data_IF_100415576615
#
_entry.id   IF_100415576615
#
_cell.length_a   1.000
_cell.length_b   1.000
_cell.length_c   1.000
_cell.angle_alpha   90.00
_cell.angle_beta   90.00
_cell.angle_gamma   90.00
#
_symmetry.space_group_name_H-M   'P 1'
#
loop_
_entity.id
_entity.type
_entity.pdbx_description
1 polymer ?
#
# COMPACT_ATOMS: atom_id res chain seq x y z
N UNK A 1 -28.71 -46.67 -23.86
CA UNK A 1 -28.54 -45.33 -23.65
C UNK A 1 -27.23 -44.75 -23.30
N UNK A 2 -26.59 -44.00 -23.96
CA UNK A 2 -24.49 -43.42 -23.77
C UNK A 2 -24.75 -42.14 -22.97
N UNK A 3 -24.11 -42.53 -21.80
CA UNK A 3 -23.66 -41.57 -20.81
C UNK A 3 -22.58 -40.90 -21.13
N UNK A 4 -22.67 -39.50 -21.62
CA UNK A 4 -21.60 -38.88 -21.90
C UNK A 4 -21.13 -37.80 -20.69
N UNK A 5 -20.11 -38.22 -20.54
CA UNK A 5 -19.42 -37.28 -19.40
C UNK A 5 -18.97 -36.26 -19.75
N UNK A 6 -18.86 -35.13 -19.68
CA UNK A 6 -18.45 -33.56 -19.58
C UNK A 6 -16.53 -33.70 -19.85
N UNK A 7 -15.82 -33.85 -20.56
CA UNK A 7 -14.25 -33.66 -20.50
C UNK A 7 -14.22 -32.21 -19.70
N UNK A 8 -13.40 -31.77 -18.75
CA UNK A 8 -12.65 -31.10 -18.21
C UNK A 8 -12.03 -29.94 -19.49
N UNK A 9 -12.78 -28.70 -18.78
CA UNK A 9 -11.85 -27.41 -19.44
C UNK A 9 -11.38 -27.33 -18.67
N UNK A 10 -9.99 -26.84 -18.89
CA UNK A 10 -8.44 -25.91 -18.65
C UNK A 10 -8.57 -24.73 -18.82
N UNK A 11 -9.45 -24.09 -18.57
CA UNK A 11 -9.38 -22.46 -18.52
C UNK A 11 -9.12 -21.97 -17.62
N UNK A 12 -7.75 -21.59 -17.78
CA UNK A 12 -6.90 -20.62 -16.55
C UNK A 12 -7.20 -19.57 -16.86
N UNK A 13 -8.61 -19.23 -15.57
CA UNK A 13 -9.47 -17.99 -15.18
C UNK A 13 -8.24 -17.43 -14.03
N UNK A 14 -7.11 -17.13 -14.34
CA UNK A 14 -6.38 -16.12 -13.52
C UNK A 14 -7.15 -15.13 -13.56
N UNK A 15 -7.16 -14.65 -12.16
CA UNK A 15 -8.62 -13.40 -11.51
C UNK A 15 -7.81 -12.43 -11.66
N UNK A 16 -8.47 -11.25 -12.34
CA UNK A 16 -7.63 -10.30 -12.58
C UNK A 16 -6.72 -9.26 -11.76
N UNK A 17 -7.34 -9.63 -10.15
CA UNK A 17 -6.37 -9.48 -9.49
C UNK A 17 -4.57 -10.32 -9.76
N UNK A 18 -4.90 -11.34 -9.72
CA UNK A 18 -3.48 -12.10 -9.65
C UNK A 18 -3.21 -11.71 -11.04
N UNK A 19 -2.89 -11.03 -12.51
CA UNK A 19 -3.20 -10.52 -13.87
C UNK A 19 -2.35 -9.21 -12.82
N UNK A 20 -2.67 -8.23 -11.85
CA UNK A 20 -2.16 -7.05 -11.50
C UNK A 20 -1.40 -7.20 -10.83
N UNK A 21 -1.35 -8.08 -9.68
CA UNK A 21 0.12 -8.50 -9.02
C UNK A 21 0.78 -8.91 -9.88
N UNK A 22 0.86 -9.87 -10.99
CA UNK A 22 2.00 -10.56 -12.04
C UNK A 22 2.74 -9.36 -12.32
N UNK A 23 1.51 -8.12 -13.03
CA UNK A 23 2.64 -7.36 -13.37
C UNK A 23 3.04 -5.98 -12.62
N UNK A 24 2.95 -6.19 -11.21
CA UNK A 24 3.02 -5.25 -10.28
C UNK A 24 5.16 -6.11 -10.31
N UNK A 25 5.07 -7.34 -9.98
CA UNK A 25 5.63 -8.14 -9.99
C UNK A 25 6.96 -8.22 -10.60
N UNK A 26 6.18 -7.94 -12.27
CA UNK A 26 7.27 -7.83 -13.36
C UNK A 26 8.14 -6.27 -13.16
N UNK A 27 7.39 -5.77 -12.81
CA UNK A 27 7.48 -3.72 -12.54
C UNK A 27 8.32 -4.11 -11.70
N UNK A 28 8.54 -4.76 -10.30
CA UNK A 28 9.44 -4.98 -9.44
C UNK A 28 10.89 -5.38 -9.82
N UNK A 29 10.67 -6.55 -10.52
CA UNK A 29 11.96 -7.13 -11.08
C UNK A 29 12.70 -6.70 -11.49
N UNK A 30 11.92 -5.29 -13.07
CA UNK A 30 12.70 -4.91 -13.77
C UNK A 30 13.36 -3.93 -12.91
N UNK A 31 13.00 -2.99 -12.20
CA UNK A 31 13.89 -2.05 -10.94
C UNK A 31 14.52 -2.78 -10.30
N UNK A 32 14.82 -4.06 -9.60
CA UNK A 32 15.83 -4.16 -8.65
C UNK A 32 17.29 -4.94 -10.09
N UNK A 33 16.61 -5.41 -11.00
CA UNK A 33 17.78 -5.50 -12.11
C UNK A 33 18.60 -3.95 -12.37
N UNK A 34 17.73 -2.51 -12.84
CA UNK A 34 18.77 -1.87 -12.85
C UNK A 34 19.10 -0.88 -11.78
N UNK A 35 18.54 -0.87 -10.15
CA UNK A 35 20.02 -0.67 -9.28
C UNK A 35 20.65 -1.83 -8.97
N UNK A 36 21.27 -2.35 -9.61
CA UNK A 36 22.26 -3.71 -9.51
C UNK A 36 23.30 -3.02 -9.84
N UNK A 37 23.56 -2.05 -10.95
CA UNK A 37 24.70 -2.01 -11.52
C UNK A 37 24.77 -0.56 -11.18
N UNK A 38 26.16 -0.38 -10.96
CA UNK A 38 26.81 0.96 -10.58
C UNK A 38 26.33 1.83 -9.12
N UNK A 39 26.98 1.58 -8.10
CA UNK A 39 27.33 1.88 -7.09
C UNK A 39 28.71 2.93 -7.20
N UNK A 40 29.32 3.66 -7.18
CA UNK A 40 30.14 4.53 -6.25
C UNK A 40 30.46 5.81 -6.33
N UNK A 41 30.20 6.31 -5.07
CA UNK A 41 30.89 7.81 -4.82
C UNK A 41 31.66 8.64 -4.79
N UNK A 42 32.05 9.56 -5.12
CA UNK A 42 32.88 10.61 -4.67
C UNK A 42 32.92 11.61 -3.79
N UNK A 43 32.98 12.70 -3.11
CA UNK A 43 32.90 13.38 -2.32
C UNK A 43 33.48 14.88 -2.96
N UNK A 44 33.16 15.82 -2.12
CA UNK A 44 33.77 17.64 -1.75
C UNK A 44 33.85 18.10 -2.83
N UNK A 45 33.76 19.99 -2.18
CA UNK A 45 33.47 20.32 -1.53
C UNK A 45 33.09 21.58 -2.60
N UNK A 46 32.91 22.63 -1.94
CA UNK A 46 32.71 24.43 -1.50
C UNK A 46 31.97 24.85 -2.73
N UNK A 47 30.93 25.60 -2.94
CA UNK A 47 30.71 27.14 -2.09
C UNK A 47 31.84 28.16 -2.83
N UNK A 48 31.03 28.65 -3.77
CA UNK A 48 30.90 30.49 -3.64
C UNK A 48 29.89 30.92 -5.02
N UNK A 49 28.91 31.67 -4.93
CA UNK A 49 27.93 32.77 -5.73
C UNK A 49 29.00 34.17 -5.41
N UNK A 50 29.01 35.22 -5.84
CA UNK A 50 28.28 35.76 -6.99
C UNK A 50 29.55 36.92 -8.37
N UNK A 51 28.36 37.32 -9.19
CA UNK A 51 28.36 38.59 -9.66
C UNK A 51 29.30 38.73 -10.67
N UNK A 52 28.51 38.91 -12.05
CA UNK A 52 28.02 40.19 -12.33
C UNK A 52 29.56 40.99 -13.31
N UNK A 53 28.88 41.78 -14.44
CA UNK A 53 29.17 42.81 -15.22
C UNK A 53 30.44 42.69 -16.75
N UNK A 54 29.54 42.87 -18.11
CA UNK A 54 29.72 43.99 -18.94
C UNK A 54 31.03 43.75 -19.59
N UNK A 55 31.08 44.18 -20.41
CA UNK A 55 31.02 44.85 -21.89
C UNK A 55 31.40 44.79 -23.05
N UNK A 56 30.85 45.05 -24.62
CA UNK A 56 31.35 45.04 -25.40
C UNK A 56 32.46 45.07 -26.04
N UNK A 57 32.81 44.45 -27.43
CA UNK A 57 32.98 45.94 -28.45
C UNK A 57 33.14 45.14 -29.74
N UNK A 58 32.74 46.12 -31.33
CA UNK A 58 32.54 44.95 -32.13
C UNK A 58 33.92 45.24 -32.97
N UNK A 59 34.08 44.25 -34.13
CA UNK A 59 34.71 44.81 -35.61
C UNK A 59 34.06 43.93 -36.88
N UNK A 60 33.84 44.87 -37.48
CA UNK A 60 33.36 43.88 -38.56
C UNK A 60 34.54 43.74 -39.71
N UNK A 61 33.99 42.53 -40.37
CA UNK A 61 34.07 42.77 -42.33
C UNK A 61 34.11 41.36 -42.32
N UNK A 62 33.40 41.06 -43.89
CA UNK A 62 33.85 40.15 -44.78
C UNK A 62 34.19 38.71 -44.88
N UNK A 63 32.63 38.32 -45.53
CA UNK A 63 32.37 36.62 -45.55
C UNK A 63 33.60 36.28 -46.97
N UNK A 64 33.81 35.15 -47.05
CA UNK A 64 33.18 34.10 -48.07
C UNK A 64 32.50 32.85 -47.28
N UNK A 65 31.36 31.72 -47.72
CA UNK A 65 30.79 31.11 -47.23
C UNK A 65 31.32 29.55 -46.86
N UNK A 66 31.21 29.21 -45.70
CA UNK A 66 31.74 28.00 -45.27
C UNK A 66 31.21 27.06 -44.56
N UNK A 67 29.83 26.28 -45.62
CA UNK A 67 28.87 25.41 -44.80
C UNK A 67 30.09 24.38 -44.29
N UNK A 68 30.05 24.64 -42.64
CA UNK A 68 29.51 23.32 -41.96
C UNK A 68 28.45 23.42 -41.41
N UNK A 69 27.66 22.73 -42.48
CA UNK A 69 27.09 21.92 -42.05
C UNK A 69 27.17 20.57 -40.38
N UNK A 70 26.67 21.31 -39.80
CA UNK A 70 25.77 21.04 -38.42
C UNK A 70 25.22 19.52 -38.77
N UNK A 71 26.81 18.18 -39.17
CA UNK A 71 26.35 17.36 -39.01
C UNK A 71 26.25 17.04 -37.62
N UNK A 72 24.68 17.19 -37.29
CA UNK A 72 24.10 15.81 -35.89
C UNK A 72 24.36 14.57 -36.03
N UNK A 73 25.26 14.07 -35.17
CA UNK A 73 25.74 13.27 -36.01
C UNK A 73 24.61 12.46 -35.95
N UNK A 74 23.84 11.20 -36.44
CA UNK A 74 22.52 10.79 -36.93
C UNK A 74 22.54 10.45 -35.92
N UNK A 75 23.76 9.38 -35.15
CA UNK A 75 23.36 8.58 -33.72
C UNK A 75 23.35 9.19 -32.91
N UNK A 76 23.74 10.25 -32.52
CA UNK A 76 23.55 10.98 -31.32
C UNK A 76 22.14 11.89 -31.70
N UNK A 77 21.75 12.14 -32.41
CA UNK A 77 20.25 12.92 -32.51
C UNK A 77 19.42 11.84 -32.38
N UNK A 78 19.57 10.58 -32.92
CA UNK A 78 18.63 9.66 -32.71
C UNK A 78 18.51 8.76 -31.29
N UNK A 79 19.80 9.28 -30.54
CA UNK A 79 19.70 8.54 -29.15
C UNK A 79 19.01 10.07 -28.09
N UNK A 80 19.18 11.18 -28.85
CA UNK A 80 18.29 12.36 -28.28
C UNK A 80 16.90 12.27 -28.35
N UNK A 81 16.35 11.76 -29.58
CA UNK A 81 15.09 11.27 -29.34
C UNK A 81 14.77 10.22 -28.64
N UNK A 82 15.80 9.01 -28.98
CA UNK A 82 15.07 7.62 -28.07
C UNK A 82 15.49 8.52 -26.60
N UNK A 83 15.85 9.29 -26.45
CA UNK A 83 15.95 9.62 -24.46
C UNK A 83 14.96 9.93 -24.22
N UNK A 84 14.28 11.41 -25.45
CA UNK A 84 13.13 11.73 -24.93
C UNK A 84 11.99 11.28 -25.12
N UNK A 85 11.72 10.03 -25.24
CA UNK A 85 10.52 9.53 -26.09
C UNK A 85 10.28 8.30 -24.65
N UNK A 86 11.82 7.67 -24.07
CA UNK A 86 11.62 7.44 -22.71
C UNK A 86 11.36 8.08 -21.98
N UNK A 87 11.79 9.32 -21.50
CA UNK A 87 11.24 9.72 -20.65
C UNK A 87 9.93 10.14 -20.53
N UNK A 88 9.24 10.66 -21.81
CA UNK A 88 7.84 10.81 -21.93
C UNK A 88 6.93 9.85 -21.46
N UNK A 89 7.63 8.70 -21.49
CA UNK A 89 6.94 7.14 -21.24
C UNK A 89 7.17 6.69 -19.91
N UNK A 90 8.15 7.57 -19.19
CA UNK A 90 8.27 7.18 -17.79
C UNK A 90 7.35 8.12 -17.19
N UNK A 91 7.61 9.43 -17.74
CA UNK A 91 6.36 10.53 -17.14
C UNK A 91 5.19 9.81 -17.31
N UNK A 92 4.51 9.39 -17.93
CA UNK A 92 3.43 8.86 -18.06
C UNK A 92 3.14 7.22 -17.32
N UNK A 93 3.95 6.69 -17.30
CA UNK A 93 3.78 5.47 -16.22
C UNK A 93 4.10 5.56 -15.04
N UNK A 94 4.58 6.95 -14.44
CA UNK A 94 4.66 7.60 -13.27
C UNK A 94 3.39 7.94 -13.02
N UNK A 95 2.66 8.89 -13.50
CA UNK A 95 1.37 8.83 -13.60
C UNK A 95 0.27 8.09 -13.69
N UNK A 96 0.00 6.78 -14.35
CA UNK A 96 -0.62 5.84 -13.91
C UNK A 96 -0.78 4.92 -12.86
N UNK A 97 0.84 4.67 -11.63
CA UNK A 97 1.19 4.42 -10.91
C UNK A 97 0.77 5.11 -10.02
N UNK A 98 0.94 6.31 -10.13
CA UNK A 98 0.43 7.32 -8.77
C UNK A 98 -1.27 7.18 -8.76
N UNK A 99 -1.80 7.59 -9.84
CA UNK A 99 -3.10 7.02 -9.81
C UNK A 99 -3.65 5.53 -9.34
N UNK A 100 -3.27 4.90 -9.05
CA UNK A 100 -3.33 3.25 -9.25
C UNK A 100 -3.05 3.83 -7.40
N UNK A 101 -1.85 4.39 -6.94
CA UNK A 101 -1.80 4.17 -5.50
C UNK A 101 -2.19 4.84 -4.54
N UNK A 102 -3.19 5.99 -5.52
CA UNK A 102 -4.09 7.18 -4.49
C UNK A 102 -5.57 6.51 -4.39
N UNK A 103 -5.81 5.60 -5.74
CA UNK A 103 -7.41 4.81 -5.41
C UNK A 103 -7.00 3.82 -4.68
N UNK A 104 -5.97 3.20 -4.50
CA UNK A 104 -5.53 1.97 -3.77
C UNK A 104 -5.51 2.70 -2.10
N UNK A 105 -5.06 3.68 -1.94
CA UNK A 105 -4.99 4.64 -1.06
C UNK A 105 -6.46 4.94 -0.21
N UNK A 106 -7.05 5.25 -0.87
CA UNK A 106 -8.62 5.62 -0.58
C UNK A 106 -9.23 4.41 -0.26
N UNK A 107 -9.02 3.22 -0.94
CA UNK A 107 -10.08 1.61 -0.95
C UNK A 107 -9.38 1.04 0.59
N UNK A 108 -7.72 1.71 0.92
CA UNK A 108 -7.09 1.15 2.37
C UNK A 108 -7.31 1.68 3.37
N UNK A 109 -7.79 3.20 3.01
CA UNK A 109 -7.89 4.05 4.43
C UNK A 109 -6.60 4.42 4.85
N UNK A 110 -5.61 4.15 4.05
CA UNK A 110 -4.15 4.86 4.80
C UNK A 110 -4.10 6.35 4.51
N UNK A 111 -4.04 6.59 6.38
CA UNK A 111 -3.54 7.84 6.33
C UNK A 111 -2.36 8.56 5.99
N UNK A 112 -1.30 7.89 5.59
CA UNK A 112 0.56 7.88 5.52
C UNK A 112 0.99 7.47 4.22
N UNK A 113 1.05 8.49 3.57
CA UNK A 113 2.51 8.24 1.96
C UNK A 113 3.48 7.38 2.53
N UNK A 114 3.63 6.57 3.65
CA UNK A 114 5.28 5.94 3.80
C UNK A 114 4.91 4.41 3.28
N UNK A 115 5.81 4.27 2.86
CA UNK A 115 6.24 2.62 2.63
C UNK A 115 5.62 1.64 3.73
N UNK A 116 6.02 2.06 4.96
CA UNK A 116 4.98 0.75 5.92
C UNK A 116 3.99 0.68 6.06
N UNK A 117 3.20 1.77 6.08
CA UNK A 117 1.94 2.12 5.81
C UNK A 117 0.93 1.22 4.33
N UNK A 118 1.81 1.79 3.34
CA UNK A 118 1.75 0.87 2.52
C UNK A 118 1.53 -1.02 1.85
N UNK A 119 2.74 -1.21 2.74
CA UNK A 119 2.96 -2.55 2.82
C UNK A 119 1.88 -3.38 4.15
N UNK A 120 1.93 -2.33 5.40
CA UNK A 120 0.91 -2.99 5.87
C UNK A 120 -0.59 -2.74 5.00
N UNK A 121 -1.09 -1.77 4.17
CA UNK A 121 -1.98 -2.08 3.55
C UNK A 121 -2.48 -3.17 2.55
N UNK A 122 -1.28 -3.44 1.56
CA UNK A 122 -0.88 -4.91 1.05
C UNK A 122 -1.56 -5.76 1.71
N UNK A 123 -0.79 -6.46 2.60
CA UNK A 123 -1.07 -7.01 3.82
C UNK A 123 -2.60 -7.63 3.95
N UNK A 124 -3.08 -6.27 4.22
CA UNK A 124 -4.49 -6.27 4.91
C UNK A 124 -5.29 -6.40 3.18
N UNK A 125 -4.96 -6.19 2.37
CA UNK A 125 -5.47 -6.72 0.71
C UNK A 125 -5.35 -8.30 0.64
N UNK A 126 -4.15 -8.57 0.70
CA UNK A 126 -3.95 -9.98 0.42
C UNK A 126 -5.25 -10.86 1.47
N UNK A 127 -5.72 -10.59 2.57
CA UNK A 127 -6.51 -11.44 3.63
C UNK A 127 -7.90 -11.24 2.94
N UNK A 128 -8.46 -10.64 2.15
CA UNK A 128 -9.68 -10.44 1.69
C UNK A 128 -10.65 -9.33 1.34
N UNK A 129 -10.41 -8.38 2.36
CA UNK A 129 -11.36 -7.68 3.20
C UNK A 129 -10.72 -5.89 3.54
N UNK A 130 -11.83 -5.32 2.98
CA UNK A 130 -11.29 -3.84 3.40
C UNK A 130 -11.63 -3.17 4.83
N UNK A 131 -11.50 -2.27 4.97
CA UNK A 131 -11.38 -1.44 6.65
C UNK A 131 -13.07 -0.95 6.35
N UNK A 132 -13.85 -1.15 7.05
CA UNK A 132 -15.10 -1.10 7.59
C UNK A 132 -15.38 0.45 7.94
N UNK A 133 -14.36 1.16 8.27
CA UNK A 133 -14.19 2.65 8.56
C UNK A 133 -13.00 3.16 8.34
N UNK A 134 -12.98 4.42 8.77
CA UNK A 134 -11.60 5.07 8.35
C UNK A 134 -11.27 4.90 10.19
N UNK A 135 -11.51 4.67 10.91
CA UNK A 135 -10.84 4.62 12.68
C UNK A 135 -11.98 3.78 12.79
N UNK A 136 -11.00 2.39 12.06
CA UNK A 136 -11.57 1.02 12.18
C UNK A 136 -11.18 0.13 13.54
N UNK A 137 -10.86 0.28 14.76
CA UNK A 137 -10.97 0.17 15.87
C UNK A 137 -12.08 -0.06 16.46
N UNK A 138 -12.38 -0.93 16.70
CA UNK A 138 -13.67 -1.26 16.85
C UNK A 138 -13.57 -1.25 18.55
N UNK A 139 -13.01 -2.92 18.91
CA UNK A 139 -13.04 -2.97 20.56
C UNK A 139 -11.09 -2.91 21.02
N UNK A 140 -11.39 -2.50 22.42
CA UNK A 140 -9.90 -2.83 23.34
C UNK A 140 -10.39 -4.23 23.85
N UNK A 141 -9.71 -5.29 23.50
CA UNK A 141 -9.45 -6.73 24.54
C UNK A 141 -8.58 -6.73 25.58
N UNK A 142 -9.00 -6.92 26.64
CA UNK A 142 -7.94 -7.12 27.85
C UNK A 142 -8.28 -8.92 28.03
N UNK A 143 -6.77 -9.17 28.47
CA UNK A 143 -6.76 -10.85 29.13
C UNK A 143 -5.95 -10.48 30.62
N UNK A 144 -6.47 -10.17 31.53
CA UNK A 144 -5.33 -10.81 32.62
C UNK A 144 -5.43 -11.83 33.14
N UNK A 145 -4.78 -12.38 33.92
CA UNK A 145 -4.81 -14.18 34.55
C UNK A 145 -6.30 -15.01 34.23
N UNK A 146 -6.23 -15.07 32.29
CA UNK A 146 -7.38 -15.82 32.21
C UNK A 146 -8.52 -15.12 32.01
N UNK A 147 -8.59 -13.84 32.79
CA UNK A 147 -10.32 -13.01 32.51
C UNK A 147 -9.97 -12.80 31.79
N UNK A 148 -11.83 -12.35 30.74
CA UNK A 148 -11.48 -11.84 29.20
C UNK A 148 -12.16 -10.44 29.66
N UNK A 149 -12.24 -9.57 28.87
CA UNK A 149 -12.78 -8.50 28.82
C UNK A 149 -12.97 -7.60 27.38
N UNK A 150 -13.98 -7.05 27.00
CA UNK A 150 -13.76 -6.12 26.22
C UNK A 150 -14.56 -4.49 26.40
N UNK A 151 -14.17 -3.68 25.72
CA UNK A 151 -14.12 -2.27 26.08
C UNK A 151 -14.53 -1.85 24.47
N UNK A 152 -15.60 -1.18 24.07
CA UNK A 152 -15.99 -0.76 22.77
C UNK A 152 -15.18 0.29 22.52
N UNK A 153 -14.18 0.92 22.04
CA UNK A 153 -13.68 2.28 21.40
C UNK A 153 -14.36 2.91 20.48
N UNK A 154 -14.46 1.93 18.95
CA UNK A 154 -14.88 2.58 18.25
C UNK A 154 -16.25 2.69 17.83
N UNK A 155 -16.67 3.69 17.16
CA UNK A 155 -17.96 4.25 16.69
C UNK A 155 -18.35 3.03 15.98
N UNK A 156 -19.69 2.58 16.60
CA UNK A 156 -20.56 1.44 16.08
C UNK A 156 -21.22 1.86 14.46
N UNK A 157 -20.94 1.25 13.94
CA UNK A 157 -21.71 2.31 12.30
C UNK A 157 -22.94 1.39 11.98
N UNK A 158 -24.09 2.24 11.47
CA UNK A 158 -25.33 2.23 11.07
C UNK A 158 -25.25 0.93 10.19
N UNK A 159 -26.05 -0.06 11.11
CA UNK A 159 -26.54 -1.63 10.99
C UNK A 159 -25.74 -2.62 11.07
N UNK A 160 -24.51 -2.22 11.89
CA UNK A 160 -24.71 -3.29 12.85
C UNK A 160 -25.57 -3.10 14.31
N UNK A 161 -26.29 -4.39 14.41
CA UNK A 161 -27.08 -4.37 15.44
C UNK A 161 -26.32 -4.80 16.15
N UNK A 162 -26.15 -4.28 18.03
CA UNK A 162 -25.24 -4.93 18.82
C UNK A 162 -25.75 -4.40 19.84
N UNK A 163 -25.66 -5.17 20.98
CA UNK A 163 -25.91 -4.50 22.73
C UNK A 163 -24.88 -4.07 23.13
N UNK A 164 -24.06 -3.64 22.75
CA UNK A 164 -22.65 -2.78 23.48
C UNK A 164 -22.37 -1.44 22.15
N UNK A 165 -22.86 -0.64 23.07
CA UNK A 165 -22.57 0.80 22.81
C UNK A 165 -20.56 1.22 22.69
N UNK A 166 -20.32 2.60 21.93
CA UNK A 166 -19.32 3.12 22.45
C UNK A 166 -19.21 3.31 24.24
N UNK A 167 -17.72 2.94 24.39
CA UNK A 167 -17.66 3.58 25.52
C UNK A 167 -17.80 2.43 26.45
N UNK A 168 -18.60 1.40 26.50
CA UNK A 168 -19.20 0.02 27.18
C UNK A 168 -18.05 -0.79 27.44
N UNK A 169 -18.06 -1.42 28.71
CA UNK A 169 -17.22 -2.29 28.65
C UNK A 169 -17.71 -3.77 29.56
N UNK A 170 -17.55 -4.49 29.21
CA UNK A 170 -17.96 -5.86 29.72
C UNK A 170 -17.25 -7.19 29.84
N UNK A 171 -17.17 -7.99 31.05
CA UNK A 171 -16.16 -9.16 30.90
C UNK A 171 -17.07 -10.79 30.86
N UNK A 172 -18.29 -10.10 30.41
CA UNK A 172 -19.70 -10.77 30.69
C UNK A 172 -19.43 -11.88 29.23
N UNK A 173 -19.12 -13.08 29.11
CA UNK A 173 -19.27 -14.16 28.15
C UNK A 173 -20.71 -13.65 27.45
N UNK A 174 -21.19 -13.90 27.78
CA UNK A 174 -22.54 -13.74 27.39
C UNK A 174 -23.08 -12.30 26.83
N UNK A 175 -22.28 -11.84 26.72
CA UNK A 175 -22.57 -10.34 25.98
C UNK A 175 -21.30 -10.30 25.01
N UNK A 176 -19.90 -10.82 25.23
CA UNK A 176 -19.06 -10.96 24.40
C UNK A 176 -19.17 -11.76 22.89
N UNK A 177 -19.41 -13.11 23.07
CA UNK A 177 -20.03 -14.14 22.43
C UNK A 177 -20.90 -13.54 21.03
N UNK A 178 -22.24 -13.14 21.95
CA UNK A 178 -23.34 -12.38 20.57
C UNK A 178 -22.02 -11.23 19.88
N UNK A 179 -21.77 -10.06 20.61
CA UNK A 179 -21.13 -9.01 20.19
C UNK A 179 -20.13 -9.33 19.20
N UNK A 180 -19.36 -10.33 19.34
CA UNK A 180 -18.09 -10.66 18.11
C UNK A 180 -19.11 -11.24 16.84
N UNK A 181 -20.30 -12.16 17.25
CA UNK A 181 -20.85 -12.67 16.34
C UNK A 181 -22.00 -12.04 15.32
N UNK A 182 -22.24 -11.08 15.57
CA UNK A 182 -23.33 -9.54 15.14
C UNK A 182 -22.06 -9.20 14.26
N UNK A 183 -20.64 -8.52 14.99
CA UNK A 183 -19.71 -8.07 14.44
C UNK A 183 -19.20 -8.95 12.85
N UNK A 184 -18.82 -10.23 13.10
CA UNK A 184 -18.61 -11.19 11.93
C UNK A 184 -19.64 -11.16 11.20
N UNK A 185 -20.59 -11.62 11.54
CA UNK A 185 -21.67 -10.95 9.98
C UNK A 185 -22.01 -9.69 9.43
N UNK A 186 -21.68 -8.87 9.94
CA UNK A 186 -21.71 -7.73 9.24
C UNK A 186 -20.38 -7.30 8.79
N UNK A 187 -19.58 -7.55 9.13
CA UNK A 187 -18.06 -7.99 7.89
C UNK A 187 -18.07 -8.85 6.75
N UNK A 188 -18.98 -9.74 7.25
CA UNK A 188 -18.96 -10.97 6.04
C UNK A 188 -19.86 -10.11 4.77
N UNK A 189 -21.16 -9.53 5.46
CA UNK A 189 -21.99 -9.29 4.63
C UNK A 189 -21.69 -8.11 3.68
N UNK A 190 -20.86 -7.16 4.04
CA UNK A 190 -20.20 -5.83 4.04
C UNK A 190 -19.02 -5.98 2.83
N UNK A 191 -18.35 -7.36 3.30
CA UNK A 191 -16.61 -7.44 2.49
C UNK A 191 -15.92 -6.40 3.30
N UNK A 192 -16.00 -6.02 4.49
CA UNK A 192 -14.72 -5.30 4.80
C UNK A 192 -14.49 -6.03 6.29
N UNK A 193 -13.13 -5.46 7.35
CA UNK A 193 -13.35 -6.02 8.44
C UNK A 193 -12.58 -4.92 9.49
N UNK A 194 -13.06 -4.97 10.66
CA UNK A 194 -12.56 -4.29 12.13
C UNK A 194 -11.50 -4.73 12.53
N UNK A 195 -10.63 -3.57 12.79
CA UNK A 195 -9.64 -3.71 14.26
C UNK A 195 -9.51 -4.21 15.52
N UNK A 196 -9.15 -4.63 16.33
CA UNK A 196 -8.71 -4.65 17.91
C UNK A 196 -7.07 -4.29 18.35
N UNK A 197 -7.75 -3.73 19.62
CA UNK A 197 -6.43 -3.72 20.24
C UNK A 197 -6.31 -4.88 21.48
N UNK A 198 -5.26 -5.06 21.95
CA UNK A 198 -5.09 -6.27 22.68
C UNK A 198 -4.19 -5.45 24.33
N UNK A 199 -4.47 -5.64 24.69
CA UNK A 199 -4.02 -5.60 26.52
C UNK A 199 -3.28 -7.40 26.85
N UNK A 200 -2.58 -7.17 27.41
CA UNK A 200 -2.15 -8.77 28.04
C UNK A 200 -1.18 -8.85 28.52
N UNK A 201 -1.04 -9.79 29.94
CA UNK A 201 -0.26 -9.50 31.02
C UNK A 201 0.97 -11.05 30.97
N UNK A 202 0.20 -11.96 30.36
CA UNK A 202 1.26 -13.35 30.30
C UNK A 202 1.52 -13.63 28.92
N UNK A 203 2.45 -14.60 28.53
CA UNK A 203 2.45 -15.12 27.09
C UNK A 203 1.34 -15.90 26.95
N UNK A 204 0.77 -16.08 27.86
CA UNK A 204 -0.03 -17.64 27.56
C UNK A 204 -1.60 -16.54 27.59
N UNK A 205 -1.62 -15.80 28.48
CA UNK A 205 -2.61 -14.30 27.87
C UNK A 205 -3.21 -14.27 26.45
N UNK A 206 -1.53 -13.50 25.94
CA UNK A 206 -1.08 -13.22 24.46
C UNK A 206 -1.74 -14.35 23.58
N UNK A 207 -1.54 -16.02 23.99
CA UNK A 207 -1.90 -16.74 22.58
C UNK A 207 -2.95 -16.71 23.02
N UNK A 208 -3.69 -17.33 23.85
CA UNK A 208 -5.01 -17.75 24.20
C UNK A 208 -5.93 -16.25 23.33
N UNK A 209 -5.87 -14.67 23.78
CA UNK A 209 -6.05 -13.77 22.67
C UNK A 209 -6.58 -13.96 21.65
N UNK A 210 -5.00 -14.31 20.44
CA UNK A 210 -4.85 -14.56 19.49
C UNK A 210 -6.05 -15.23 18.72
N UNK A 211 -6.04 -16.58 19.67
CA UNK A 211 -7.13 -17.94 19.18
C UNK A 211 -8.30 -17.35 18.83
N UNK A 212 -8.69 -16.74 20.16
CA UNK A 212 -10.28 -16.06 20.46
C UNK A 212 -10.50 -15.06 19.71
N UNK A 213 -9.64 -13.78 19.61
CA UNK A 213 -9.99 -12.63 19.10
C UNK A 213 -10.00 -12.36 17.08
N UNK A 214 -8.37 -12.88 16.90
CA UNK A 214 -8.37 -12.22 15.14
C UNK A 214 -8.79 -13.57 14.77
N UNK A 215 -10.29 -14.45 14.64
CA UNK A 215 -11.16 -15.09 14.42
C UNK A 215 -11.98 -14.14 13.92
N UNK A 216 -11.64 -12.68 14.29
CA UNK A 216 -12.42 -12.16 14.20
C UNK A 216 -12.25 -10.61 13.68
N UNK A 217 -11.08 -10.30 14.51
CA UNK A 217 -11.07 -9.09 14.05
C UNK A 217 -8.88 -9.21 13.60
N UNK A 218 -8.78 -7.96 13.04
CA UNK A 218 -7.46 -7.65 12.91
C UNK A 218 -6.32 -6.79 14.60
N UNK A 219 -5.10 -7.58 14.32
CA UNK A 219 -4.77 -7.03 15.31
C UNK A 219 -4.40 -5.61 14.95
N UNK A 220 -4.35 -4.53 15.22
CA UNK A 220 -3.75 -3.29 15.35
C UNK A 220 -2.95 -2.86 16.29
N UNK A 221 -2.56 -3.14 17.51
CA UNK A 221 -1.82 -2.73 18.61
C UNK A 221 -1.95 -4.17 19.85
N UNK A 222 -1.26 -4.09 20.15
CA UNK A 222 -0.70 -5.52 21.36
C UNK A 222 0.03 -4.98 22.16
N UNK A 223 -0.09 -4.54 23.93
CA UNK A 223 0.19 -4.03 24.66
C UNK A 223 0.20 -5.06 25.69
N UNK A 224 1.54 -5.57 26.37
CA UNK A 224 1.91 -6.21 27.79
C UNK A 224 1.29 -5.20 28.93
N UNK A 225 0.66 -5.45 29.87
CA UNK A 225 0.37 -4.64 31.02
C UNK A 225 1.22 -5.41 31.62
N UNK A 226 2.07 -4.72 32.65
CA UNK A 226 2.97 -5.18 34.09
C UNK A 226 1.74 -5.24 34.97
#
# INVERSE_FOLDING_TARGET
MTRTDPRTDPVLGLSLVQVVLLLVFAVLLVQVTDNGANGQPDTRQSAAVPESVSQSAAQSDALPPTTESTRTDPGLQAKLDDAAETSRRLEKRLAEVTALVDEVKGMVGAKAASRDGFQEAVENMKRGYTLCQKDNVLIEASIQNGEESIRVIGDIPSGLDTSLAKGEYTSDLDQIVPFMQDVYQYEKDRKCRFNYRLQYVTDNDYRKARERFEKYFFPEKMTKVQ
#
